data_IF_166029462744
#
_entry.id   IF_166029462744
#
_cell.length_a   1.000
_cell.length_b   1.000
_cell.length_c   1.000
_cell.angle_alpha   90.00
_cell.angle_beta   90.00
_cell.angle_gamma   90.00
#
_symmetry.space_group_name_H-M   'P 1'
#
loop_
_entity.id
_entity.type
_entity.pdbx_description
1 polymer ?
#
# COMPACT_ATOMS: atom_id res chain seq x y z
N UNK A 1 -1.10 -16.17 0.53
CA UNK A 1 -1.26 -15.19 1.06
C UNK A 1 0.40 -15.29 2.15
N UNK A 2 1.31 -14.18 2.25
CA UNK A 2 2.21 -14.53 3.30
C UNK A 2 2.16 -15.38 4.35
N UNK A 3 2.96 -16.44 4.58
CA UNK A 3 3.00 -17.22 5.73
C UNK A 3 3.83 -16.23 6.98
N UNK A 4 3.44 -15.77 7.21
CA UNK A 4 4.42 -14.67 7.96
C UNK A 4 3.96 -15.73 10.10
N UNK A 5 5.38 -15.50 10.37
CA UNK A 5 5.82 -16.67 11.86
C UNK A 5 4.13 -16.61 12.31
N UNK A 6 3.59 -15.33 12.68
CA UNK A 6 2.43 -15.21 13.61
C UNK A 6 1.36 -15.41 13.18
N UNK A 7 1.16 -16.02 12.13
CA UNK A 7 -0.15 -16.31 11.42
C UNK A 7 0.11 -18.20 10.97
N UNK A 8 1.36 -18.78 11.01
CA UNK A 8 1.56 -20.50 10.86
C UNK A 8 0.18 -21.20 11.78
N UNK A 9 0.13 -21.04 12.93
CA UNK A 9 -0.78 -22.14 13.69
C UNK A 9 -2.14 -21.83 12.90
N UNK A 10 -2.63 -20.63 12.60
CA UNK A 10 -4.24 -20.00 11.97
C UNK A 10 -4.79 -21.00 10.83
N UNK A 11 -5.57 -21.35 10.77
CA UNK A 11 -6.69 -21.91 9.48
C UNK A 11 -6.97 -20.96 8.45
N UNK A 12 -6.84 -21.39 7.35
CA UNK A 12 -7.06 -20.76 6.42
C UNK A 12 -8.71 -19.74 6.45
N UNK A 13 -9.62 -19.99 7.38
CA UNK A 13 -10.47 -19.58 7.94
C UNK A 13 -10.52 -18.69 9.04
N UNK A 14 -9.62 -18.44 9.45
CA UNK A 14 -9.42 -17.38 10.73
C UNK A 14 -8.34 -16.49 10.12
N UNK A 15 -7.29 -16.75 9.26
CA UNK A 15 -6.25 -15.80 8.19
C UNK A 15 -7.82 -15.15 7.52
N UNK A 16 -8.51 -15.74 7.36
CA UNK A 16 -9.95 -14.85 6.27
C UNK A 16 -10.38 -14.02 7.18
N UNK A 17 -11.20 -14.57 8.97
CA UNK A 17 -11.70 -13.64 9.56
C UNK A 17 -10.80 -12.51 9.84
N UNK A 18 -9.90 -12.56 10.16
CA UNK A 18 -8.92 -11.37 10.34
C UNK A 18 -8.68 -10.40 9.32
N UNK A 19 -8.15 -11.16 7.93
CA UNK A 19 -8.69 -10.45 6.80
C UNK A 19 -9.72 -9.68 6.62
N UNK A 20 -10.64 -9.87 6.55
CA UNK A 20 -11.54 -9.15 6.69
C UNK A 20 -12.35 -8.23 7.38
N UNK A 21 -12.33 -8.33 9.01
CA UNK A 21 -12.01 -7.52 9.81
C UNK A 21 -11.22 -6.10 9.29
N UNK A 22 -9.80 -6.57 8.96
CA UNK A 22 -9.33 -5.35 8.41
C UNK A 22 -9.79 -4.69 7.19
N UNK A 23 -9.90 -5.53 6.36
CA UNK A 23 -11.06 -5.06 4.88
C UNK A 23 -11.99 -4.53 5.45
N UNK A 24 -13.28 -4.83 6.36
CA UNK A 24 -14.07 -4.19 6.54
C UNK A 24 -14.31 -2.98 7.38
N UNK A 25 -12.40 -2.72 8.09
CA UNK A 25 -12.54 -1.44 8.59
C UNK A 25 -12.03 -0.52 7.25
N UNK A 26 -11.17 -0.66 6.12
CA UNK A 26 -10.50 -0.06 5.27
C UNK A 26 -11.51 0.42 4.67
N UNK A 27 -12.65 -0.41 4.36
CA UNK A 27 -13.99 -0.06 3.24
C UNK A 27 -14.82 1.30 3.97
N UNK A 28 -14.84 1.29 5.17
CA UNK A 28 -15.69 1.93 5.86
C UNK A 28 -15.28 3.40 5.99
N UNK A 29 -13.98 3.23 6.35
CA UNK A 29 -13.35 4.84 6.76
C UNK A 29 -13.24 5.41 6.23
N UNK A 30 -13.22 7.03 6.04
CA UNK A 30 -12.84 8.19 4.95
C UNK A 30 -11.66 8.55 4.47
N UNK A 31 -11.28 7.30 4.07
CA UNK A 31 -9.83 7.35 3.28
C UNK A 31 -9.65 7.35 2.10
N UNK A 32 -8.57 7.88 1.46
CA UNK A 32 -8.12 8.14 -0.10
C UNK A 32 -7.02 7.37 -0.14
N UNK A 33 -6.56 6.56 -0.94
CA UNK A 33 -4.86 6.26 -1.10
C UNK A 33 -4.84 6.34 -2.49
N UNK A 34 -3.37 6.07 -2.27
CA UNK A 34 -2.31 6.26 -3.88
C UNK A 34 -1.29 4.83 -3.55
N UNK A 35 -0.81 4.16 -4.62
CA UNK A 35 0.01 3.09 -4.47
C UNK A 35 0.90 3.39 -5.55
N UNK A 36 2.10 3.68 -5.61
CA UNK A 36 3.03 3.48 -6.28
C UNK A 36 3.84 1.89 -6.65
N UNK A 37 3.40 1.86 -7.90
CA UNK A 37 3.86 0.11 -8.60
C UNK A 37 5.15 0.12 -9.82
N UNK A 38 6.32 -0.47 -9.30
CA UNK A 38 7.37 -0.42 -9.92
C UNK A 38 7.55 -1.90 -10.60
N UNK A 39 7.97 -2.33 -12.04
CA UNK A 39 7.93 -3.10 -12.17
C UNK A 39 9.34 -3.62 -12.02
N UNK A 40 10.02 -4.71 -11.50
CA UNK A 40 11.54 -5.32 -11.02
C UNK A 40 12.04 -5.87 -12.49
N UNK A 41 11.43 -6.51 -13.11
CA UNK A 41 11.79 -6.45 -14.68
C UNK A 41 12.61 -5.85 -15.62
N UNK A 42 12.40 -4.48 -15.61
CA UNK A 42 13.08 -3.09 -16.10
C UNK A 42 13.97 -2.56 -15.56
N UNK A 43 14.46 -2.90 -14.52
CA UNK A 43 15.04 -2.53 -13.50
C UNK A 43 16.74 -3.58 -13.74
N UNK A 44 17.94 -2.61 -13.84
CA UNK A 44 19.23 -3.26 -13.95
C UNK A 44 19.80 -3.67 -12.30
N UNK A 45 19.47 -2.21 -12.31
CA UNK A 45 19.86 -1.95 -10.17
C UNK A 45 19.21 -1.42 -9.37
N UNK A 46 19.37 -1.47 -7.84
CA UNK A 46 19.02 -1.00 -6.90
C UNK A 46 18.72 0.27 -7.22
N UNK A 47 20.25 0.94 -7.49
CA UNK A 47 19.47 2.82 -7.62
C UNK A 47 18.16 3.17 -8.73
N UNK A 48 18.40 2.41 -10.06
CA UNK A 48 17.26 2.12 -10.77
C UNK A 48 15.79 2.16 -9.74
N UNK A 49 15.61 1.39 -9.02
CA UNK A 49 14.49 1.17 -8.52
C UNK A 49 14.16 2.65 -7.46
N UNK A 50 14.93 3.25 -6.69
CA UNK A 50 15.38 4.13 -6.16
C UNK A 50 14.93 5.63 -7.06
N UNK A 51 15.53 5.54 -7.78
CA UNK A 51 15.65 6.78 -9.13
C UNK A 51 13.73 6.71 -9.68
N UNK A 52 13.28 5.61 -9.89
CA UNK A 52 11.72 5.36 -10.02
C UNK A 52 10.84 5.32 -9.10
N UNK A 53 11.09 5.33 -8.10
CA UNK A 53 10.31 5.16 -7.04
C UNK A 53 10.04 6.99 -6.49
N UNK A 54 11.23 7.94 -6.42
CA UNK A 54 11.53 9.19 -6.44
C UNK A 54 10.79 9.65 -7.28
N UNK A 55 11.04 9.60 -8.72
CA UNK A 55 10.28 10.54 -9.89
C UNK A 55 8.91 10.11 -9.61
N UNK A 56 8.30 9.25 -9.58
CA UNK A 56 7.00 8.80 -9.64
C UNK A 56 6.10 9.44 -7.97
N UNK A 57 6.85 9.00 -7.09
CA UNK A 57 6.22 9.86 -5.85
C UNK A 57 5.99 11.15 -6.04
N UNK A 58 7.44 11.89 -6.71
CA UNK A 58 7.55 13.56 -6.61
C UNK A 58 6.38 13.79 -7.94
N UNK A 59 6.10 13.33 -9.07
CA UNK A 59 5.66 13.31 -10.05
C UNK A 59 4.02 13.63 -9.89
N UNK A 60 3.75 12.63 -8.98
CA UNK A 60 2.53 12.05 -8.05
C UNK A 60 2.11 13.45 -7.03
N UNK A 61 2.92 14.09 -6.19
CA UNK A 61 2.64 14.89 -5.17
C UNK A 61 2.65 16.44 -5.67
N UNK A 62 3.77 16.64 -6.81
CA UNK A 62 3.48 17.60 -7.64
C UNK A 62 1.93 17.96 -8.88
N UNK A 63 1.74 16.91 -9.53
CA UNK A 63 0.27 16.77 -10.18
C UNK A 63 -0.70 17.11 -8.94
N UNK A 64 -0.51 16.96 -8.22
CA UNK A 64 -1.62 16.87 -6.44
C UNK A 64 -1.47 17.89 -5.56
N UNK A 65 -0.47 18.82 -5.97
CA UNK A 65 -0.23 20.28 -5.38
C UNK A 65 -0.76 20.64 -4.41
N UNK A 66 -2.15 21.46 -5.18
CA UNK A 66 -2.97 22.10 -4.70
C UNK A 66 -3.87 21.12 -3.52
N UNK A 67 -3.63 20.52 -3.68
CA UNK A 67 -5.07 19.43 -3.07
C UNK A 67 -3.99 19.37 -1.67
N UNK A 68 -3.34 18.83 -1.19
CA UNK A 68 -2.15 19.25 -0.59
C UNK A 68 -1.79 20.55 0.48
N UNK A 69 -1.63 21.35 -0.16
CA UNK A 69 -1.24 22.60 0.19
C UNK A 69 -2.52 23.63 1.10
N UNK A 70 -3.95 22.93 0.95
CA UNK A 70 -5.08 22.78 1.70
C UNK A 70 -4.84 22.73 3.00
N UNK A 71 -3.81 21.92 3.42
CA UNK A 71 -4.03 21.42 4.82
C UNK A 71 -2.52 22.44 5.17
N UNK A 72 -2.90 22.58 6.41
CA UNK A 72 -2.17 23.18 7.60
C UNK A 72 -1.06 22.61 7.52
N UNK A 73 -0.59 21.11 7.87
CA UNK A 73 0.08 20.06 8.23
C UNK A 73 -0.13 19.17 7.61
N UNK A 74 1.27 18.26 7.46
CA UNK A 74 1.32 16.70 6.83
C UNK A 74 2.12 16.16 7.28
N UNK A 75 0.99 14.94 8.27
CA UNK A 75 2.18 14.03 8.61
C UNK A 75 2.71 12.80 8.21
N UNK A 76 3.63 12.20 7.96
CA UNK A 76 3.84 11.15 7.40
C UNK A 76 4.43 9.74 8.61
N UNK A 77 3.56 8.67 8.42
CA UNK A 77 3.71 7.87 9.59
C UNK A 77 4.40 6.81 9.04
N UNK A 78 5.84 6.21 9.28
CA UNK A 78 6.28 5.14 8.69
C UNK A 78 7.32 4.74 9.56
N UNK A 79 7.37 3.16 9.49
CA UNK A 79 8.38 2.41 10.44
C UNK A 79 9.93 2.08 10.05
N UNK A 80 10.16 2.83 8.86
CA UNK A 80 11.42 2.61 8.64
C UNK A 80 12.04 1.57 8.70
N UNK A 81 11.43 0.43 7.87
CA UNK A 81 11.70 -0.70 7.87
C UNK A 81 12.40 -0.85 6.56
N UNK A 82 12.81 -0.11 5.46
CA UNK A 82 14.04 0.01 4.41
C UNK A 82 14.28 1.87 4.94
N UNK A 83 15.22 1.64 5.04
CA UNK A 83 16.09 3.17 5.58
C UNK A 83 16.12 3.79 3.85
N UNK A 84 16.35 2.98 2.60
CA UNK A 84 16.46 3.61 1.41
C UNK A 84 14.98 4.82 1.37
N UNK A 85 13.94 4.03 1.12
CA UNK A 85 12.66 4.66 1.01
C UNK A 85 12.22 5.73 2.38
N UNK A 86 12.57 5.25 3.71
CA UNK A 86 12.33 6.31 4.46
C UNK A 86 13.29 7.75 4.03
N UNK A 87 14.82 7.60 3.44
CA UNK A 87 15.84 8.95 2.85
C UNK A 87 14.85 9.29 1.68
N UNK A 88 14.07 8.66 0.41
CA UNK A 88 13.01 9.01 -0.36
C UNK A 88 11.92 10.03 0.21
N UNK A 89 11.45 9.59 1.00
CA UNK A 89 10.13 9.82 1.70
C UNK A 89 10.51 11.56 2.25
N UNK A 90 11.59 11.22 3.20
CA UNK A 90 11.92 12.42 4.00
C UNK A 90 12.78 13.51 2.89
N UNK A 91 13.29 12.83 1.96
CA UNK A 91 13.59 14.16 0.66
C UNK A 91 12.86 14.80 -0.29
N UNK A 92 11.79 13.81 -0.64
CA UNK A 92 10.49 14.13 -1.74
C UNK A 92 9.67 15.22 -0.75
N UNK A 93 9.61 14.77 0.13
CA UNK A 93 8.68 15.93 1.13
C UNK A 93 8.77 16.79 1.55
N UNK A 94 9.84 16.77 2.15
CA UNK A 94 10.76 18.66 2.24
C UNK A 94 10.98 18.89 1.31
N UNK A 95 11.72 18.23 0.46
CA UNK A 95 11.40 19.16 -0.99
C UNK A 95 10.05 20.15 -1.42
N UNK A 96 8.92 19.10 -1.68
CA UNK A 96 7.81 20.03 -1.86
C UNK A 96 6.70 20.63 -1.03
N UNK A 97 7.21 20.16 0.48
CA UNK A 97 6.02 20.95 1.49
C UNK A 97 6.79 21.78 2.51
N UNK A 98 6.61 22.99 2.97
CA UNK A 98 7.62 23.85 4.19
C UNK A 98 7.98 22.79 5.23
N UNK A 99 6.63 22.43 6.00
CA UNK A 99 5.99 21.53 7.04
C UNK A 99 5.59 20.56 7.20
N UNK A 100 6.58 19.65 7.40
CA UNK A 100 6.26 18.00 7.37
C UNK A 100 6.62 17.23 8.42
N UNK A 101 6.32 16.86 9.48
CA UNK A 101 6.44 15.95 10.35
C UNK A 101 6.46 14.62 9.85
N UNK A 102 7.22 13.92 10.55
CA UNK A 102 7.69 12.35 10.07
C UNK A 102 7.79 11.81 11.37
N UNK A 103 6.72 10.62 11.51
CA UNK A 103 6.36 10.38 12.93
C UNK A 103 6.78 8.56 12.36
N UNK A 104 7.24 7.69 13.33
CA UNK A 104 8.30 6.17 13.52
C UNK A 104 6.78 5.82 14.04
N UNK A 105 6.41 4.86 13.28
CA UNK A 105 5.12 3.81 13.95
C UNK A 105 5.83 2.36 13.75
N UNK A 106 4.85 1.59 14.58
CA UNK A 106 4.79 0.49 14.46
C UNK A 106 3.29 -0.37 13.47
N UNK A 107 3.47 -1.42 13.33
CA UNK A 107 1.83 -2.08 12.94
C UNK A 107 0.97 -1.97 13.93
N UNK A 108 1.38 -2.56 14.88
CA UNK A 108 0.38 -2.67 16.19
C UNK A 108 -0.05 -1.46 16.75
N UNK A 109 0.34 -0.29 16.39
CA UNK A 109 0.26 0.61 17.13
C UNK A 109 -0.69 1.77 16.16
N UNK A 110 -1.13 1.24 14.77
CA UNK A 110 -1.56 2.24 13.85
C UNK A 110 -2.87 1.47 12.80
N UNK A 111 -3.54 1.13 13.13
CA UNK A 111 -4.83 0.65 12.42
C UNK A 111 -4.84 0.83 10.62
N UNK A 112 -4.62 2.36 10.45
CA UNK A 112 -4.53 2.80 9.12
C UNK A 112 -3.22 2.46 8.48
N UNK A 113 -2.15 2.42 9.39
CA UNK A 113 -0.82 1.48 8.65
C UNK A 113 -1.19 0.21 8.58
N UNK A 114 -1.62 -0.87 9.05
CA UNK A 114 -2.03 -2.06 8.19
C UNK A 114 -2.85 -1.99 7.61
N UNK A 115 -3.85 -1.55 6.98
CA UNK A 115 -4.69 -0.73 6.24
C UNK A 115 -3.96 -0.35 4.85
N UNK A 116 -3.08 0.22 5.23
CA UNK A 116 -2.03 0.87 3.92
C UNK A 116 -1.16 -0.55 3.44
N UNK A 117 -0.74 -1.53 4.32
CA UNK A 117 -0.23 -2.29 3.98
C UNK A 117 -1.12 -3.70 3.19
N UNK A 118 -2.36 -3.53 3.73
CA UNK A 118 -2.99 -4.53 3.16
C UNK A 118 -4.08 -3.65 1.62
N UNK A 119 -4.06 -2.76 1.34
CA UNK A 119 -4.32 -1.53 0.30
C UNK A 119 -3.16 -1.84 -1.00
N UNK A 120 -1.96 -2.08 -0.27
CA UNK A 120 -0.80 -2.31 -1.13
C UNK A 120 -0.85 -3.62 -1.80
N UNK A 121 -1.36 -4.67 -0.94
CA UNK A 121 -1.37 -6.08 -1.28
C UNK A 121 -2.68 -6.16 -2.06
N UNK A 122 -3.92 -5.70 -1.73
CA UNK A 122 -4.86 -5.48 -2.73
C UNK A 122 -4.04 -5.22 -4.23
N UNK A 123 -4.13 -4.26 -4.43
CA UNK A 123 -3.35 -3.72 -5.66
C UNK A 123 -2.64 -4.16 -6.29
N UNK A 124 -1.54 -4.94 -6.22
CA UNK A 124 -0.88 -6.30 -6.41
C UNK A 124 -1.17 -7.51 -6.94
N UNK A 125 -2.33 -7.39 -5.66
CA UNK A 125 -2.72 -8.89 -6.23
C UNK A 125 -3.79 -9.06 -7.61
N UNK A 126 -4.26 -7.44 -7.36
CA UNK A 126 -5.20 -7.07 -9.04
C UNK A 126 -4.25 -7.03 -10.40
N UNK A 127 -2.95 -6.25 -10.30
CA UNK A 127 -1.92 -6.40 -11.20
C UNK A 127 -1.20 -7.87 -11.55
N UNK A 128 -1.49 -8.61 -10.40
CA UNK A 128 -1.42 -10.05 -10.31
C UNK A 128 -2.52 -10.75 -11.83
N UNK A 129 -3.57 -10.88 -11.12
CA UNK A 129 -4.73 -11.12 -11.82
C UNK A 129 -5.10 -10.93 -12.88
N UNK A 130 -4.73 -9.64 -13.38
CA UNK A 130 -4.91 -9.22 -14.71
C UNK A 130 -3.64 -9.77 -15.63
N UNK A 131 -2.75 -9.81 -15.12
CA UNK A 131 -1.52 -11.09 -15.94
C UNK A 131 -1.75 -12.29 -15.86
N UNK A 132 -2.81 -13.07 -15.20
CA UNK A 132 -3.04 -14.15 -14.51
C UNK A 132 -1.74 -15.08 -13.87
N UNK A 133 -1.61 -14.12 -12.48
CA UNK A 133 -0.09 -14.86 -11.91
C UNK A 133 0.09 -14.47 -10.33
N UNK A 134 -1.59 -15.10 -10.18
CA UNK A 134 -1.68 -15.63 -8.88
C UNK A 134 -1.36 -16.65 -8.69
N UNK A 135 -0.67 -16.75 -7.52
CA UNK A 135 -0.22 -17.92 -6.64
C UNK A 135 -1.36 -18.62 -6.30
N UNK A 136 -0.82 -20.41 -6.33
CA UNK A 136 -2.16 -21.36 -5.74
C UNK A 136 -2.79 -20.76 -4.30
N UNK A 137 -1.20 -20.12 -3.18
CA UNK A 137 -2.04 -19.86 -2.21
C UNK A 137 -2.97 -18.62 -2.30
N UNK A 138 -2.70 -17.46 -3.29
CA UNK A 138 -3.75 -16.29 -3.52
C UNK A 138 -5.36 -16.69 -3.88
N UNK A 139 -4.67 -18.03 -5.12
CA UNK A 139 -5.72 -18.56 -5.71
C UNK A 139 -6.86 -19.03 -4.52
N UNK A 140 -6.29 -19.87 -3.46
CA UNK A 140 -6.96 -20.47 -2.83
C UNK A 140 -7.31 -19.55 -1.46
N UNK A 141 -7.03 -18.59 -1.52
CA UNK A 141 -7.58 -17.42 -0.57
C UNK A 141 -8.58 -16.70 -0.47
N UNK A 142 -8.48 -16.32 -2.31
CA UNK A 142 -9.70 -15.22 -3.04
C UNK A 142 -10.40 -15.98 -3.76
N UNK A 143 -9.97 -17.45 -3.50
CA UNK A 143 -11.18 -18.46 -4.19
C UNK A 143 -11.05 -18.26 -5.89
N UNK A 144 -11.27 -17.19 -6.61
CA UNK A 144 -10.77 -17.10 -7.94
C UNK A 144 -10.18 -15.70 -8.14
N UNK A 145 -10.02 -15.19 -8.98
CA UNK A 145 -9.57 -13.63 -9.72
C UNK A 145 -10.88 -13.38 -9.99
N UNK A 146 -11.77 -13.70 -10.30
CA UNK A 146 -13.60 -13.28 -10.47
C UNK A 146 -14.07 -12.69 -8.79
N UNK A 147 -13.78 -13.61 -7.90
CA UNK A 147 -14.14 -13.67 -6.41
C UNK A 147 -13.23 -12.04 -5.90
N UNK A 148 -11.90 -12.51 -6.32
CA UNK A 148 -11.31 -11.32 -5.52
C UNK A 148 -11.69 -10.04 -6.17
N UNK A 149 -12.06 -9.85 -7.12
CA UNK A 149 -12.87 -8.53 -8.11
C UNK A 149 -13.48 -8.14 -7.30
N UNK A 150 -14.83 -8.82 -7.56
CA UNK A 150 -16.01 -8.57 -6.82
C UNK A 150 -16.43 -8.65 -6.02
N UNK A 151 -15.94 -9.38 -4.86
CA UNK A 151 -15.88 -9.20 -3.16
C UNK A 151 -14.76 -8.52 -2.91
N UNK A 152 -14.07 -7.93 -3.36
CA UNK A 152 -12.67 -7.20 -2.67
C UNK A 152 -12.23 -5.72 -3.34
N UNK A 153 -11.91 -6.31 -4.77
CA UNK A 153 -10.90 -4.83 -4.97
C UNK A 153 -12.31 -3.77 -5.79
N UNK A 154 -13.18 -3.80 -6.22
CA UNK A 154 -14.31 -2.96 -6.35
C UNK A 154 -14.51 -2.24 -5.40
N UNK A 155 -15.10 -2.78 -4.15
CA UNK A 155 -15.16 -1.72 -2.81
C UNK A 155 -13.89 -0.77 -2.76
N UNK A 156 -13.14 -1.50 -2.70
CA UNK A 156 -11.64 -0.92 -2.04
C UNK A 156 -11.21 0.43 -3.41
N UNK A 157 -11.22 -0.03 -4.60
CA UNK A 157 -10.78 0.90 -5.45
C UNK A 157 -11.26 2.22 -5.76
N UNK A 158 -12.81 2.20 -5.05
CA UNK A 158 -13.73 3.28 -5.11
C UNK A 158 -12.76 4.62 -4.25
N UNK A 159 -12.24 4.00 -3.28
CA UNK A 159 -10.87 5.07 -2.53
C UNK A 159 -9.96 4.95 -3.24
N UNK A 160 -9.75 4.68 -4.29
CA UNK A 160 -8.62 5.71 -4.91
C UNK A 160 -8.53 7.10 -5.25
N UNK A 161 -7.17 7.61 -4.95
CA UNK A 161 -6.76 9.03 -5.24
C UNK A 161 -6.87 9.04 -6.63
N UNK A 162 -7.72 10.21 -6.96
CA UNK A 162 -8.27 10.38 -8.50
C UNK A 162 -8.29 11.74 -8.97
#
# INVERSE_FOLDING_TARGET
>A
MRREYEYLSLSLTERKRIFNSLYNFARTVNIKYYTLNVEKKELEEKIDLNVQITKKLSAFLFKHLEVFTQYERIMVYYDFGQMELANILVSVFNTIFQVVEFRKVKPVDYKLFQAADMLCTLELLALKAEKNMLSKSESVFFTSSKNLNKAYLKAIQRKRFI
#
